data_IF_528294002363
#
_entry.id   IF_528294002363
#
_cell.length_a   1.000
_cell.length_b   1.000
_cell.length_c   1.000
_cell.angle_alpha   90.00
_cell.angle_beta   90.00
_cell.angle_gamma   90.00
#
_symmetry.space_group_name_H-M   'P 1'
#
loop_
_entity.id
_entity.type
_entity.pdbx_description
1 polymer ?
#
# COMPACT_ATOMS: atom_id res chain seq x y z
N UNK A 1 -5.36 -35.17 8.14
CA UNK A 1 -5.69 -34.39 6.93
C UNK A 1 -6.47 -33.70 7.61
N UNK A 2 -5.80 -31.68 7.61
CA UNK A 2 -6.41 -30.60 8.62
C UNK A 2 -7.18 -30.66 7.08
N UNK A 3 -8.64 -30.10 6.90
CA UNK A 3 -9.57 -29.64 6.62
C UNK A 3 -9.40 -28.90 6.14
N UNK A 4 -8.92 -27.94 5.53
CA UNK A 4 -8.07 -26.84 4.85
C UNK A 4 -9.50 -25.61 4.01
N UNK A 5 -10.92 -25.88 4.12
CA UNK A 5 -12.12 -25.68 3.97
C UNK A 5 -12.40 -24.18 5.15
N UNK A 6 -12.06 -23.03 4.87
CA UNK A 6 -12.09 -21.81 5.80
C UNK A 6 -11.41 -21.90 6.77
N UNK A 7 -10.53 -21.62 6.72
CA UNK A 7 -9.57 -20.76 7.91
C UNK A 7 -10.33 -19.84 7.72
N UNK A 8 -11.26 -19.21 8.82
CA UNK A 8 -11.83 -18.26 8.64
C UNK A 8 -10.85 -17.07 9.70
N UNK A 9 -10.40 -16.02 9.07
CA UNK A 9 -9.64 -15.26 10.18
C UNK A 9 -10.56 -14.43 11.22
N UNK A 10 -10.10 -14.00 12.25
CA UNK A 10 -11.09 -13.50 13.22
C UNK A 10 -10.63 -12.11 12.85
N UNK A 11 -12.06 -11.19 12.99
CA UNK A 11 -11.86 -9.91 12.08
C UNK A 11 -11.03 -8.78 12.18
N UNK A 12 -10.48 -8.77 13.86
CA UNK A 12 -9.14 -8.53 14.56
C UNK A 12 -7.78 -8.33 13.84
N UNK A 13 -7.83 -9.70 13.30
CA UNK A 13 -6.51 -9.88 12.77
C UNK A 13 -6.49 -9.86 11.34
N UNK A 14 -7.65 -9.86 10.86
CA UNK A 14 -7.86 -9.11 9.12
C UNK A 14 -7.52 -7.68 9.18
N UNK A 15 -8.25 -6.99 10.21
CA UNK A 15 -8.11 -5.60 10.30
C UNK A 15 -6.70 -5.25 10.36
N UNK A 16 -5.88 -5.68 11.37
CA UNK A 16 -4.68 -5.65 11.30
C UNK A 16 -3.37 -6.25 10.37
N UNK A 17 -3.72 -7.07 9.60
CA UNK A 17 -3.22 -7.33 8.86
C UNK A 17 -3.20 -6.38 7.63
N UNK A 18 -4.24 -5.82 7.44
CA UNK A 18 -4.71 -4.89 6.29
C UNK A 18 -4.13 -3.52 6.59
N UNK A 19 -4.48 -3.43 8.08
CA UNK A 19 -3.61 -1.78 8.28
C UNK A 19 -1.98 -1.79 8.19
N UNK A 20 -1.39 -2.73 8.70
CA UNK A 20 -0.11 -2.99 8.89
C UNK A 20 0.42 -2.89 7.16
N UNK A 21 -0.31 -4.09 6.42
CA UNK A 21 0.41 -3.49 4.96
C UNK A 21 0.23 -2.58 4.69
N UNK A 22 -0.60 -1.84 4.71
CA UNK A 22 -1.36 -0.41 4.14
C UNK A 22 -0.44 0.89 4.85
N UNK A 23 0.20 0.61 6.10
CA UNK A 23 0.78 1.43 6.93
C UNK A 23 2.32 1.26 6.01
N UNK A 24 2.95 -0.01 5.68
CA UNK A 24 3.80 -0.30 4.87
C UNK A 24 4.36 0.47 3.33
N UNK A 25 3.07 0.16 2.99
CA UNK A 25 2.90 0.84 1.73
C UNK A 25 2.46 2.27 1.57
N UNK A 26 2.21 3.03 2.55
CA UNK A 26 2.35 4.29 2.68
C UNK A 26 3.34 5.17 2.77
N UNK A 27 4.14 4.31 4.05
CA UNK A 27 5.69 5.10 4.46
C UNK A 27 6.68 4.77 2.84
N UNK A 28 6.39 3.68 2.35
CA UNK A 28 6.81 3.38 0.80
C UNK A 28 6.94 4.73 0.31
N UNK A 29 5.17 4.77 -0.23
CA UNK A 29 5.09 6.18 -1.23
C UNK A 29 5.38 7.12 -0.91
N UNK A 30 5.41 7.87 0.18
CA UNK A 30 6.36 8.98 1.16
C UNK A 30 7.48 9.11 0.22
N UNK A 31 8.42 8.09 0.80
CA UNK A 31 10.12 7.79 0.63
C UNK A 31 9.71 8.12 -0.49
N UNK A 32 9.39 7.32 -1.33
CA UNK A 32 9.60 7.63 -3.48
C UNK A 32 9.50 9.18 -3.41
N UNK A 33 8.26 9.42 -3.16
CA UNK A 33 7.80 10.82 -3.48
C UNK A 33 9.34 11.71 -3.36
N UNK A 34 9.45 11.65 -2.37
CA UNK A 34 11.38 12.84 -2.04
C UNK A 34 11.69 12.61 -2.55
N UNK A 35 12.41 11.22 -2.79
CA UNK A 35 13.58 10.68 -3.37
C UNK A 35 13.47 11.16 -5.10
N UNK A 36 12.21 10.63 -5.78
CA UNK A 36 11.90 11.74 -6.77
C UNK A 36 11.79 12.95 -7.56
N UNK A 37 11.73 13.71 -6.64
CA UNK A 37 11.34 14.81 -6.29
C UNK A 37 12.52 15.68 -7.52
N UNK A 38 14.26 15.39 -7.63
CA UNK A 38 15.11 16.39 -7.83
C UNK A 38 14.94 15.55 -9.62
N UNK A 39 14.19 14.43 -9.64
CA UNK A 39 14.60 13.48 -10.87
C UNK A 39 13.12 13.45 -11.86
N UNK A 40 12.20 13.61 -11.23
CA UNK A 40 10.76 13.67 -11.96
C UNK A 40 9.68 14.02 -11.34
N UNK A 41 9.10 15.60 -11.30
CA UNK A 41 8.38 15.72 -10.62
C UNK A 41 7.00 15.38 -11.00
N UNK A 42 6.93 14.82 -11.91
CA UNK A 42 5.27 14.08 -12.60
C UNK A 42 5.62 12.28 -11.49
N UNK A 43 6.66 11.96 -11.85
CA UNK A 43 6.52 10.63 -10.69
C UNK A 43 6.61 10.65 -9.71
N UNK A 44 7.25 11.85 -8.57
CA UNK A 44 7.10 12.53 -7.50
C UNK A 44 6.05 12.69 -6.86
N UNK A 45 4.95 13.28 -7.80
CA UNK A 45 3.69 13.77 -7.74
C UNK A 45 2.67 12.57 -7.77
N UNK A 46 2.73 11.31 -8.80
CA UNK A 46 2.25 10.21 -8.71
C UNK A 46 2.41 9.40 -7.44
N UNK A 47 3.56 9.26 -6.54
CA UNK A 47 3.62 8.70 -5.52
C UNK A 47 2.90 9.26 -4.48
N UNK A 48 2.77 10.91 -4.47
CA UNK A 48 1.98 11.62 -3.44
C UNK A 48 0.85 11.06 -3.40
N UNK A 49 0.53 11.27 -4.76
CA UNK A 49 -0.80 10.67 -4.77
C UNK A 49 -1.29 9.13 -4.56
N UNK A 50 -0.73 8.27 -4.80
CA UNK A 50 -0.35 7.08 -4.19
C UNK A 50 -0.75 6.99 -2.60
N UNK A 51 0.24 7.85 -1.67
CA UNK A 51 0.69 7.96 -0.52
C UNK A 51 -0.64 8.25 0.59
N UNK A 52 -1.61 9.86 -0.67
CA UNK A 52 -2.71 10.01 -0.06
C UNK A 52 -4.04 8.80 -0.36
N UNK A 53 -3.94 8.01 -1.26
CA UNK A 53 -5.20 7.01 -1.18
C UNK A 53 -4.71 5.83 -0.14
N UNK A 54 -3.58 5.81 0.34
CA UNK A 54 -2.83 4.78 1.54
C UNK A 54 -3.46 4.99 2.49
N UNK A 55 -4.21 6.50 2.71
CA UNK A 55 -4.63 7.18 4.13
C UNK A 55 -5.77 7.36 3.96
N UNK A 56 -6.34 7.40 2.92
CA UNK A 56 -7.91 7.27 2.60
C UNK A 56 -8.18 5.90 2.77
N UNK A 57 -7.51 4.62 2.26
CA UNK A 57 -7.65 3.39 2.53
C UNK A 57 -7.66 3.40 4.05
N UNK A 58 -6.55 3.68 5.12
CA UNK A 58 -6.81 3.32 6.37
C UNK A 58 -8.00 4.23 7.05
N UNK A 59 -8.47 5.15 6.79
CA UNK A 59 -9.52 5.86 7.07
C UNK A 59 -10.74 4.81 7.02
N UNK A 60 -10.51 4.41 5.80
CA UNK A 60 -12.32 3.73 5.39
C UNK A 60 -12.06 2.27 6.37
N UNK A 61 -10.72 1.77 6.28
CA UNK A 61 -10.55 0.59 7.23
C UNK A 61 -10.93 0.42 8.99
N UNK A 62 -10.52 2.16 9.16
CA UNK A 62 -10.72 2.24 10.48
C UNK A 62 -12.05 2.31 10.60
N UNK A 63 -13.22 3.35 9.78
CA UNK A 63 -14.46 3.39 9.73
C UNK A 63 -15.38 1.95 10.23
N UNK A 64 -14.80 1.12 9.25
CA UNK A 64 -15.06 0.06 9.04
C UNK A 64 -14.67 -1.02 10.33
N UNK A 65 -13.78 -0.99 11.04
CA UNK A 65 -13.57 -1.17 12.36
C UNK A 65 -14.62 -0.52 13.62
N UNK A 66 -14.49 0.62 13.47
CA UNK A 66 -15.05 1.34 14.66
C UNK A 66 -16.60 0.92 14.70
N UNK A 67 -17.09 0.76 13.42
CA UNK A 67 -18.60 0.09 13.23
C UNK A 67 -18.62 -1.77 14.28
N UNK A 68 -17.52 -1.88 14.21
CA UNK A 68 -17.88 -3.14 15.20
C UNK A 68 -17.20 -3.17 16.24
N UNK A 69 -16.43 -2.09 17.30
CA UNK A 69 -16.19 -1.89 17.88
C UNK A 69 -14.09 -2.05 18.56
N UNK A 70 -13.57 -2.80 16.74
CA UNK A 70 -12.43 -2.98 16.62
C UNK A 70 -11.47 -2.26 16.03
N UNK A 71 -11.90 -0.61 16.62
CA UNK A 71 -11.22 0.81 15.92
C UNK A 71 -9.44 0.47 16.38
N UNK A 72 -9.16 -0.07 17.41
CA UNK A 72 -7.48 -0.34 18.21
C UNK A 72 -7.19 -1.56 17.17
N UNK A 73 -8.02 -2.01 16.41
CA UNK A 73 -6.97 -3.17 15.72
C UNK A 73 -6.43 -2.48 14.01
N UNK A 74 -6.62 -1.06 13.99
CA UNK A 74 -6.31 0.00 12.81
C UNK A 74 -5.39 0.91 13.19
N UNK A 75 -4.28 0.70 12.82
CA UNK A 75 -3.37 2.05 13.51
C UNK A 75 -3.60 2.98 12.01
N UNK A 76 -3.49 4.27 12.46
CA UNK A 76 -3.55 5.11 11.19
C UNK A 76 -1.99 5.68 11.46
N UNK A 77 -1.97 6.56 10.05
CA UNK A 77 -0.32 7.36 9.92
C UNK A 77 0.07 8.46 10.90
N UNK A 78 0.52 8.18 11.80
CA UNK A 78 0.94 9.36 12.59
C UNK A 78 2.02 10.03 11.64
N UNK A 79 1.47 11.69 11.87
CA UNK A 79 2.43 12.37 10.91
C UNK A 79 3.79 12.65 11.20
N UNK A 80 4.26 12.06 13.03
CA UNK A 80 4.97 12.15 12.84
C UNK A 80 6.73 11.50 12.72
N UNK A 81 6.27 9.70 12.49
CA UNK A 81 7.23 8.56 12.71
C UNK A 81 8.07 8.58 11.64
N UNK A 82 9.11 8.81 12.12
CA UNK A 82 10.85 8.55 11.44
C UNK A 82 11.39 9.44 10.15
N UNK A 83 12.52 10.10 10.47
CA UNK A 83 12.95 10.70 9.44
C UNK A 83 13.81 9.14 8.82
N UNK A 84 13.27 8.52 7.39
CA UNK A 84 14.44 7.35 6.66
C UNK A 84 16.02 7.78 7.73
N UNK A 85 16.36 6.63 7.83
CA UNK A 85 17.35 6.04 8.32
C UNK A 85 18.10 6.29 6.86
N UNK A 86 18.58 7.27 6.92
CA UNK A 86 19.52 7.71 6.13
C UNK A 86 20.56 7.18 5.63
N UNK A 87 20.72 5.92 4.14
CA UNK A 87 22.24 6.13 3.88
C UNK A 87 21.99 6.98 3.73
N UNK A 88 23.56 7.89 3.78
CA UNK A 88 23.38 9.19 2.90
C UNK A 88 23.76 9.34 1.53
N UNK A 89 24.20 8.56 1.41
CA UNK A 89 25.15 8.75 -0.20
C UNK A 89 24.45 8.65 -1.17
N UNK A 90 23.09 8.03 -1.03
CA UNK A 90 22.14 8.02 -2.28
C UNK A 90 20.72 7.45 -1.76
N UNK A 91 20.49 9.01 -0.98
CA UNK A 91 18.40 8.89 -1.12
C UNK A 91 17.69 9.49 -2.25
N UNK A 92 18.35 10.75 -2.82
CA UNK A 92 17.80 10.71 -4.15
C UNK A 92 17.81 10.10 -5.28
N UNK A 93 17.07 9.83 -6.45
CA UNK A 93 17.09 9.61 -7.67
C UNK A 93 18.04 9.84 -8.45
N UNK A 94 19.22 9.68 -9.26
CA UNK A 94 19.79 10.61 -10.47
C UNK A 94 20.35 9.82 -11.53
N UNK A 95 19.59 9.38 -11.78
CA UNK A 95 19.58 8.71 -13.36
C UNK A 95 18.38 7.39 -13.23
N UNK A 96 17.98 7.34 -14.76
CA UNK A 96 16.74 6.24 -14.88
C UNK A 96 16.56 5.22 -14.71
N UNK A 97 18.12 4.30 -14.89
CA UNK A 97 18.30 3.19 -13.82
C UNK A 97 17.91 2.96 -12.60
N UNK A 98 18.52 4.02 -11.68
CA UNK A 98 17.66 3.86 -10.05
C UNK A 98 16.72 4.28 -10.31
N UNK A 99 15.95 4.94 -10.75
CA UNK A 99 14.11 5.74 -11.30
C UNK A 99 13.45 3.73 -11.89
N UNK A 100 14.03 3.25 -12.43
CA UNK A 100 13.47 2.19 -13.16
C UNK A 100 13.31 1.00 -12.07
N UNK A 101 14.74 0.63 -11.41
CA UNK A 101 14.67 -0.14 -10.28
C UNK A 101 13.61 -0.24 -9.46
N UNK A 102 13.90 1.73 -8.92
CA UNK A 102 12.37 1.65 -7.55
C UNK A 102 10.94 1.48 -8.13
N UNK A 103 10.71 1.56 -9.17
CA UNK A 103 9.64 1.68 -9.93
C UNK A 103 9.42 -0.10 -9.74
N UNK A 104 9.99 -0.77 -10.05
CA UNK A 104 10.04 -2.33 -10.08
C UNK A 104 9.53 -2.97 -8.98
N UNK A 105 10.80 -2.20 -7.76
CA UNK A 105 10.42 -2.90 -6.35
C UNK A 105 9.21 -2.44 -5.46
N UNK A 106 8.86 -0.79 -5.94
CA UNK A 106 6.96 -0.85 -5.88
C UNK A 106 6.20 -1.74 -6.34
N UNK A 107 6.15 -2.10 -7.80
CA UNK A 107 4.87 -2.63 -8.31
C UNK A 107 5.71 -4.16 -7.60
N UNK A 108 6.50 -4.60 -7.60
CA UNK A 108 6.34 -6.15 -6.87
C UNK A 108 5.70 -6.61 -5.59
N UNK A 109 6.19 -4.89 -4.70
CA UNK A 109 5.49 -5.07 -3.57
C UNK A 109 4.01 -4.56 -4.02
N UNK A 110 3.70 -3.87 -4.86
CA UNK A 110 1.89 -3.92 -4.87
C UNK A 110 1.27 -5.04 -5.03
N UNK A 111 2.00 -6.14 -6.21
CA UNK A 111 1.18 -7.08 -6.35
C UNK A 111 1.38 -8.01 -5.45
N UNK A 112 2.27 -8.00 -4.40
CA UNK A 112 1.91 -8.66 -3.58
C UNK A 112 1.48 -8.30 -2.25
N UNK A 113 1.10 -6.89 -1.95
CA UNK A 113 -0.10 -6.19 -1.29
C UNK A 113 -1.23 -6.58 -1.91
N UNK A 114 -1.71 -6.67 -3.25
CA UNK A 114 -2.88 -6.85 -3.96
C UNK A 114 -2.96 -8.40 -3.47
N UNK A 115 -2.51 -8.88 -3.48
CA UNK A 115 -2.51 -10.53 -3.31
C UNK A 115 -2.90 -11.28 -1.94
N UNK A 116 -2.16 -10.18 -1.36
CA UNK A 116 -2.87 -10.60 0.35
C UNK A 116 -3.88 -9.66 0.41
N UNK A 117 -4.17 -8.65 -0.27
CA UNK A 117 -5.70 -8.06 0.34
C UNK A 117 -7.13 -9.06 -0.80
N UNK A 118 -6.39 -9.66 -1.69
CA UNK A 118 -7.53 -10.77 -2.32
C UNK A 118 -7.68 -12.11 -1.29
N UNK A 119 -6.57 -12.16 -0.51
CA UNK A 119 -6.59 -13.25 0.35
C UNK A 119 -7.34 -12.90 1.45
N UNK A 120 -7.27 -12.14 2.12
CA UNK A 120 -8.13 -11.57 3.19
C UNK A 120 -9.79 -11.26 2.73
N UNK A 121 -9.75 -11.06 1.74
CA UNK A 121 -11.44 -10.75 1.50
C UNK A 121 -11.91 -12.53 0.98
N UNK A 122 -11.27 -12.95 0.59
CA UNK A 122 -11.64 -14.94 0.39
C UNK A 122 -11.57 -15.78 1.28
N UNK A 123 -10.88 -15.38 2.79
CA UNK A 123 -11.00 -16.01 3.97
C UNK A 123 -11.70 -15.13 4.80
N UNK A 124 -12.52 -14.11 4.94
CA UNK A 124 -13.83 -13.36 5.41
C UNK A 124 -14.75 -13.91 5.73
N UNK A 125 -14.99 -14.10 7.00
CA UNK A 125 -15.73 -14.98 7.70
C UNK A 125 -17.03 -13.15 8.60
N UNK A 126 -16.72 -12.37 8.14
CA UNK A 126 -17.18 -11.37 8.66
C UNK A 126 -17.94 -10.47 7.78
N UNK A 127 -19.23 -10.57 7.83
CA UNK A 127 -20.54 -10.30 7.31
C UNK A 127 -20.08 -8.41 6.40
N UNK A 128 -19.97 -7.58 8.17
CA UNK A 128 -20.12 -6.53 7.61
C UNK A 128 -18.35 -6.12 7.09
N UNK A 129 -17.43 -6.38 7.18
CA UNK A 129 -15.81 -6.65 6.29
C UNK A 129 -15.82 -6.65 4.90
N UNK A 130 -17.09 -7.82 4.51
CA UNK A 130 -17.29 -8.33 3.54
C UNK A 130 -17.00 -7.03 1.88
N UNK A 131 -17.54 -6.20 2.31
CA UNK A 131 -17.41 -4.90 1.31
C UNK A 131 -16.41 -4.05 1.45
N UNK A 132 -15.92 -3.28 2.55
CA UNK A 132 -14.72 -2.73 2.89
C UNK A 132 -13.37 -3.60 2.59
N UNK A 133 -13.58 -4.97 2.83
CA UNK A 133 -12.34 -5.67 1.87
C UNK A 133 -12.68 -5.72 0.70
N UNK A 134 -13.48 -6.42 0.38
CA UNK A 134 -13.52 -6.21 -1.33
C UNK A 134 -13.14 -4.49 -2.26
N UNK A 135 -13.65 -3.32 -1.34
CA UNK A 135 -12.84 -2.20 -2.05
C UNK A 135 -11.67 -1.98 -2.03
N UNK A 136 -11.31 -2.68 -0.72
CA UNK A 136 -9.78 -2.66 -0.49
C UNK A 136 -8.96 -3.47 -1.34
N UNK A 137 -9.49 -4.68 -1.77
CA UNK A 137 -8.47 -5.49 -2.80
C UNK A 137 -8.70 -4.66 -3.95
N UNK A 138 -9.66 -4.41 -4.70
CA UNK A 138 -10.03 -2.91 -5.65
C UNK A 138 -8.88 -2.25 -5.60
N UNK A 139 -8.71 -1.64 -4.59
CA UNK A 139 -8.27 0.05 -4.46
C UNK A 139 -6.66 -0.98 -5.07
N UNK A 140 -5.86 -1.95 -4.07
CA UNK A 140 -4.77 -2.18 -4.39
C UNK A 140 -4.92 -2.73 -6.08
N UNK A 141 -5.93 -3.21 -6.93
CA UNK A 141 -5.07 -3.58 -7.97
C UNK A 141 -4.91 -2.37 -9.04
N UNK A 142 -5.99 -0.82 -8.41
CA UNK A 142 -6.09 0.11 -9.04
C UNK A 142 -4.66 0.95 -8.78
N UNK A 143 -3.77 0.75 -7.70
CA UNK A 143 -2.33 1.23 -7.71
C UNK A 143 -1.40 0.16 -8.44
N UNK A 144 -1.71 -1.18 -8.08
CA UNK A 144 -0.52 -1.95 -9.55
C UNK A 144 -0.87 -1.43 -10.78
N UNK A 145 -1.76 -0.82 -11.16
CA UNK A 145 -2.01 -0.51 -12.89
C UNK A 145 -1.30 1.07 -12.97
N UNK A 146 -1.57 2.21 -11.76
CA UNK A 146 -1.51 3.21 -11.83
C UNK A 146 0.71 2.93 -11.49
N UNK A 147 0.50 1.98 -10.78
CA UNK A 147 3.04 1.90 -11.13
C UNK A 147 3.12 1.11 -12.52
N UNK A 148 2.22 0.36 -12.73
CA UNK A 148 2.61 -0.61 -14.16
C UNK A 148 2.49 0.54 -15.70
N UNK A 149 2.01 2.03 -15.40
CA UNK A 149 1.59 3.04 -16.30
C UNK A 149 2.96 3.68 -16.32
N UNK A 150 3.25 4.27 -14.63
CA UNK A 150 4.48 5.06 -14.56
C UNK A 150 5.58 4.05 -14.87
N UNK A 151 6.03 3.21 -14.43
CA UNK A 151 6.94 2.22 -15.08
C UNK A 151 7.00 2.29 -16.88
N UNK A 152 5.71 2.15 -17.18
CA UNK A 152 6.02 2.21 -18.83
C UNK A 152 6.13 3.24 -19.17
N UNK A 153 5.67 4.88 -18.99
CA UNK A 153 5.84 6.28 -18.86
C UNK A 153 7.65 6.50 -18.71
N UNK A 154 8.29 5.94 -17.71
CA UNK A 154 9.81 6.13 -17.49
C UNK A 154 10.38 5.35 -18.54
N UNK A 155 10.35 4.05 -18.73
CA UNK A 155 10.85 3.34 -19.93
C UNK A 155 10.90 4.50 -21.53
N UNK A 156 9.70 4.49 -21.58
CA UNK A 156 9.86 5.76 -22.46
C UNK A 156 10.66 7.14 -22.85
N UNK A 157 11.13 7.28 -21.66
CA UNK A 157 11.78 8.98 -20.92
C UNK A 157 13.44 8.32 -21.30
N UNK A 158 13.91 6.85 -20.80
CA UNK A 158 15.35 6.97 -20.79
C UNK A 158 15.56 6.32 -21.97
#
# INVERSE_FOLDING_TARGET
MIDIKTLTLLPQNELLQASTLELKTWRRYRQLALRFLPYDAELSNRMTELGVACERRLEALRWAADNLGLGACVDLPALQDEPARAHPERFFVVDGATADQLLQEAMAAAMEAHRIARQLQAVNGTPELERPLLEYARQKQLECHILMESQTDQQKRA
#
